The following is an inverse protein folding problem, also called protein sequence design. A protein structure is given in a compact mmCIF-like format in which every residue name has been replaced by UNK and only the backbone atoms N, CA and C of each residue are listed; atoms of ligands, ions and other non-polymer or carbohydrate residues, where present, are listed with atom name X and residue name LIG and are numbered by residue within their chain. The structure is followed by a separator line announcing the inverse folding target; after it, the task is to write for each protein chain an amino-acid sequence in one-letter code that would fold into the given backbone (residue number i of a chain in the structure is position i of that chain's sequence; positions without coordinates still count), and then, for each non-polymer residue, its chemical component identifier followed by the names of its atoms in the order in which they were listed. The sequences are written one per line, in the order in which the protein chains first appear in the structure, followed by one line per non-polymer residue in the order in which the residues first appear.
data_IF_046095088940
#
_entry.id   IF_046095088940
#
_cell.length_a   1.000
_cell.length_b   1.000
_cell.length_c   1.000
_cell.angle_alpha   90.00
_cell.angle_beta   90.00
_cell.angle_gamma   90.00
#
_symmetry.space_group_name_H-M   'P 1'
#
loop_
_entity.id
_entity.type
_entity.pdbx_description
1 polymer ?
#
# COMPACT_ATOMS: atom_id res chain seq x y z
N UNK A 1 -0.34 -33.11 -4.82
CA UNK A 1 -0.64 -31.36 -5.70
C UNK A 1 1.01 -31.18 -6.10
N UNK A 2 1.09 -31.11 -7.89
CA UNK A 2 2.16 -31.12 -8.20
C UNK A 2 2.54 -29.48 -8.54
N UNK A 3 3.92 -29.24 -9.05
CA UNK A 3 3.78 -27.85 -9.31
C UNK A 3 3.27 -27.28 -10.26
N UNK A 4 2.36 -27.70 -11.03
CA UNK A 4 1.50 -26.50 -11.58
C UNK A 4 0.08 -26.49 -10.74
N UNK A 5 -0.38 -27.44 -10.63
CA UNK A 5 -1.60 -27.24 -9.02
C UNK A 5 -1.10 -26.41 -8.59
N UNK A 6 0.11 -26.40 -7.59
CA UNK A 6 0.26 -25.61 -7.13
C UNK A 6 0.40 -24.06 -7.19
N UNK A 7 1.03 -23.99 -8.31
CA UNK A 7 0.77 -22.43 -8.70
C UNK A 7 -0.23 -21.69 -9.48
N UNK A 8 -0.99 -22.98 -9.55
CA UNK A 8 -2.59 -22.31 -9.83
C UNK A 8 -3.25 -21.73 -8.72
N UNK A 9 -3.14 -23.10 -7.64
CA UNK A 9 -3.68 -22.34 -6.26
C UNK A 9 -3.29 -21.37 -5.28
N UNK A 10 -1.63 -20.71 -5.74
CA UNK A 10 -1.37 -19.69 -5.03
C UNK A 10 -1.92 -18.31 -6.20
N UNK A 11 -2.11 -18.67 -6.91
CA UNK A 11 -2.67 -17.56 -8.21
C UNK A 11 -4.70 -17.31 -8.00
N UNK A 12 -4.84 -18.34 -7.44
CA UNK A 12 -6.36 -18.40 -6.46
C UNK A 12 -6.46 -17.77 -5.21
N UNK A 13 -5.51 -17.80 -4.55
CA UNK A 13 -5.43 -17.30 -2.87
C UNK A 13 -4.93 -15.89 -2.94
N UNK A 14 -4.03 -15.78 -4.07
CA UNK A 14 -3.87 -14.15 -4.48
C UNK A 14 -4.74 -13.57 -5.04
N UNK A 15 -5.83 -13.89 -5.72
CA UNK A 15 -7.16 -12.83 -6.33
C UNK A 15 -8.24 -13.03 -5.23
N UNK A 16 -8.28 -14.19 -4.58
CA UNK A 16 -9.59 -13.63 -3.42
C UNK A 16 -8.82 -12.64 -2.48
N UNK A 17 -7.13 -12.49 -2.35
CA UNK A 17 -6.82 -11.19 -1.39
C UNK A 17 -6.99 -10.43 -2.12
N UNK A 18 -6.95 -10.41 -3.29
CA UNK A 18 -6.59 -8.65 -4.11
C UNK A 18 -8.20 -8.31 -3.91
N UNK A 19 -8.97 -9.26 -4.04
CA UNK A 19 -10.73 -9.04 -4.35
C UNK A 19 -11.01 -8.93 -2.70
N UNK A 20 -10.29 -8.71 -1.73
CA UNK A 20 -10.67 -8.35 -0.51
C UNK A 20 -11.40 -9.60 0.34
N UNK A 21 -11.71 -10.89 -0.45
CA UNK A 21 -12.54 -12.22 0.27
C UNK A 21 -11.91 -12.91 1.32
N UNK A 22 -11.05 -11.99 2.27
CA UNK A 22 -10.42 -11.97 2.98
C UNK A 22 -10.78 -13.76 4.05
N UNK A 23 -11.67 -14.26 4.32
CA UNK A 23 -12.08 -15.37 4.77
C UNK A 23 -11.83 -16.27 3.89
N UNK A 24 -12.49 -16.10 2.88
CA UNK A 24 -12.09 -17.30 2.08
C UNK A 24 -10.77 -17.69 1.73
N UNK A 25 -9.85 -16.52 1.37
CA UNK A 25 -8.23 -16.80 0.97
C UNK A 25 -7.67 -16.91 2.43
N UNK A 26 -8.27 -16.83 3.77
CA UNK A 26 -7.47 -17.42 5.09
C UNK A 26 -7.30 -18.83 4.84
N UNK A 27 -8.97 -19.75 4.67
CA UNK A 27 -9.19 -20.92 4.16
C UNK A 27 -8.43 -21.54 2.79
N UNK A 28 -8.25 -21.08 1.93
CA UNK A 28 -7.21 -21.31 1.11
C UNK A 28 -5.93 -21.51 1.57
N UNK A 29 -5.37 -20.40 2.04
CA UNK A 29 -4.42 -20.29 2.17
C UNK A 29 -3.84 -21.47 3.18
N UNK A 30 -4.54 -21.54 4.10
CA UNK A 30 -4.08 -22.31 5.41
C UNK A 30 -4.25 -24.13 4.93
N UNK A 31 -5.07 -24.31 4.00
CA UNK A 31 -5.15 -25.53 3.15
C UNK A 31 -3.99 -25.83 2.99
N UNK A 32 -3.71 -25.10 1.47
CA UNK A 32 -2.59 -25.18 1.16
C UNK A 32 -1.36 -25.59 1.88
N UNK A 33 -0.78 -24.86 2.63
CA UNK A 33 0.05 -24.54 3.61
C UNK A 33 0.46 -26.04 4.44
N UNK A 34 -0.89 -26.38 4.90
CA UNK A 34 -1.03 -27.86 5.45
C UNK A 34 -0.16 -29.16 4.35
N UNK A 35 -1.11 -29.11 3.36
CA UNK A 35 -0.67 -30.27 2.57
C UNK A 35 0.80 -29.39 1.84
N UNK A 36 1.44 -28.84 2.01
CA UNK A 36 2.56 -28.51 1.37
C UNK A 36 3.56 -28.77 2.20
N UNK A 37 3.31 -28.58 3.57
CA UNK A 37 3.76 -28.93 5.13
C UNK A 37 4.13 -30.54 5.01
N UNK A 38 2.92 -31.09 4.67
CA UNK A 38 2.80 -32.66 4.97
C UNK A 38 3.87 -33.50 3.65
N UNK A 39 3.83 -32.95 2.68
CA UNK A 39 4.37 -33.12 1.40
C UNK A 39 6.02 -32.52 1.39
N UNK A 40 6.50 -31.58 1.62
CA UNK A 40 7.42 -30.96 1.06
C UNK A 40 8.11 -30.44 2.18
N UNK A 41 7.85 -31.06 3.82
CA UNK A 41 8.37 -30.03 5.05
C UNK A 41 8.20 -28.55 5.07
N UNK A 42 8.96 -27.57 6.17
CA UNK A 42 9.05 -26.45 6.22
C UNK A 42 10.29 -25.68 5.46
N UNK A 43 11.27 -26.54 5.31
CA UNK A 43 12.14 -25.81 4.46
C UNK A 43 12.67 -25.88 2.69
N UNK A 44 11.04 -26.10 2.17
CA UNK A 44 11.15 -26.48 0.89
C UNK A 44 10.55 -24.98 0.20
N UNK A 45 11.18 -24.82 -1.21
CA UNK A 45 10.56 -23.47 -2.00
C UNK A 45 9.10 -23.34 -1.81
N UNK A 46 8.80 -24.37 -2.19
CA UNK A 46 7.13 -25.03 -2.36
C UNK A 46 6.55 -24.30 -0.78
N UNK A 47 6.83 -24.11 0.18
CA UNK A 47 6.61 -23.72 1.42
C UNK A 47 6.58 -22.52 1.64
N UNK A 48 7.67 -21.64 0.78
CA UNK A 48 8.42 -20.24 0.55
C UNK A 48 7.02 -19.73 -0.13
N UNK A 49 6.61 -20.10 -0.69
CA UNK A 49 5.48 -19.68 -1.94
C UNK A 49 4.14 -19.53 -0.62
N UNK A 50 3.74 -20.57 0.19
CA UNK A 50 2.48 -20.52 1.17
C UNK A 50 2.77 -19.36 1.90
N UNK A 51 4.13 -19.39 2.51
CA UNK A 51 4.59 -18.08 3.77
C UNK A 51 4.51 -16.92 3.40
N UNK A 52 4.69 -16.77 1.61
CA UNK A 52 4.51 -15.45 1.07
C UNK A 52 3.01 -15.06 0.61
N UNK A 53 1.92 -16.21 0.26
CA UNK A 53 0.54 -15.88 -0.13
C UNK A 53 0.12 -15.56 1.63
N UNK A 54 0.34 -16.21 2.52
CA UNK A 54 0.16 -16.10 4.16
C UNK A 54 0.16 -14.54 4.64
N UNK A 55 2.17 -14.13 4.20
CA UNK A 55 2.51 -12.79 4.54
C UNK A 55 1.35 -11.86 3.65
N UNK A 56 1.02 -11.86 2.49
CA UNK A 56 -0.33 -11.13 1.74
C UNK A 56 -1.14 -11.31 2.07
N UNK A 57 -2.02 -12.20 2.80
CA UNK A 57 -2.86 -12.03 3.37
C UNK A 57 -2.91 -11.57 4.88
N UNK A 58 -1.97 -11.14 5.68
CA UNK A 58 -1.58 -10.78 6.73
C UNK A 58 -1.15 -9.34 6.31
N UNK A 59 -1.09 -8.71 5.16
CA UNK A 59 -0.84 -7.42 5.10
C UNK A 59 -1.96 -6.95 4.62
N UNK A 60 -3.39 -7.52 3.95
CA UNK A 60 -4.57 -7.40 3.55
C UNK A 60 -5.40 -6.83 4.70
N UNK A 61 -4.77 -7.56 6.02
CA UNK A 61 -5.59 -7.31 7.52
C UNK A 61 -4.94 -6.17 7.95
N UNK A 62 -4.10 -5.64 7.51
CA UNK A 62 -3.25 -4.52 8.27
C UNK A 62 -1.98 -5.07 8.97
N UNK A 63 -1.80 -6.30 9.20
CA UNK A 63 -0.71 -6.92 10.12
C UNK A 63 0.77 -6.99 10.22
N UNK A 64 1.20 -5.60 9.84
CA UNK A 64 2.34 -5.52 8.64
C UNK A 64 3.51 -5.83 9.38
N UNK A 65 3.81 -6.39 11.07
CA UNK A 65 5.05 -6.88 11.41
C UNK A 65 4.75 -8.63 11.10
N UNK A 66 3.25 -9.30 10.91
CA UNK A 66 3.48 -10.46 10.91
C UNK A 66 3.80 -10.78 8.75
N UNK A 67 3.18 -9.73 8.20
CA UNK A 67 3.47 -9.36 7.02
C UNK A 67 5.14 -9.55 6.72
N UNK A 68 6.09 -8.90 7.55
CA UNK A 68 7.30 -8.35 7.19
C UNK A 68 8.15 -10.04 7.80
N UNK A 69 7.51 -10.37 8.83
CA UNK A 69 8.59 -11.77 9.64
C UNK A 69 8.07 -12.96 8.36
N UNK A 70 6.74 -13.22 7.79
CA UNK A 70 6.60 -14.05 6.66
C UNK A 70 7.48 -13.47 5.34
N UNK A 71 7.73 -12.28 4.97
CA UNK A 71 8.29 -12.11 3.86
C UNK A 71 9.89 -12.50 4.07
N UNK A 72 10.33 -12.06 4.84
CA UNK A 72 11.64 -12.09 5.48
C UNK A 72 11.80 -14.05 5.08
N UNK A 73 11.39 -14.73 5.85
CA UNK A 73 11.29 -15.71 5.89
C UNK A 73 11.05 -16.81 4.40
N UNK A 74 10.15 -16.53 4.03
CA UNK A 74 9.78 -16.70 2.54
C UNK A 74 11.52 -15.67 1.34
N UNK A 75 11.51 -15.08 1.32
CA UNK A 75 12.55 -14.30 0.39
C UNK A 75 13.83 -15.40 1.06
N UNK A 76 14.22 -15.54 2.48
CA UNK A 76 15.29 -16.64 2.61
C UNK A 76 15.36 -17.73 2.19
N UNK A 77 14.04 -18.74 2.25
CA UNK A 77 13.84 -19.78 1.31
C UNK A 77 14.19 -19.89 0.11
N UNK A 78 13.33 -19.05 -0.33
CA UNK A 78 13.78 -18.78 -1.99
C UNK A 78 14.95 -18.40 -2.25
N UNK A 79 15.64 -17.66 -1.44
CA UNK A 79 17.04 -17.35 -2.12
C UNK A 79 17.87 -18.40 -1.90
N UNK A 80 17.44 -19.34 -1.23
CA UNK A 80 18.28 -20.87 -1.20
C UNK A 80 18.23 -21.86 -2.18
N UNK A 81 16.52 -21.74 -2.87
CA UNK A 81 15.92 -22.53 -3.82
C UNK A 81 16.02 -21.29 -5.02
N UNK A 82 16.64 -20.82 -5.18
CA UNK A 82 16.24 -20.08 -6.47
C UNK A 82 16.51 -20.43 -8.17
N UNK A 83 17.53 -21.44 -7.96
CA UNK A 83 17.42 -22.28 -8.89
C UNK A 83 16.10 -22.56 -9.77
N UNK A 84 15.13 -23.49 -8.40
CA UNK A 84 13.94 -23.96 -8.51
C UNK A 84 12.96 -23.13 -9.06
N UNK A 85 12.84 -21.56 -8.11
CA UNK A 85 11.78 -21.27 -8.58
C UNK A 85 12.19 -19.55 -8.63
N UNK A 86 13.08 -19.09 -10.26
CA UNK A 86 13.61 -17.81 -10.34
C UNK A 86 12.37 -16.96 -9.78
N UNK A 87 11.39 -16.78 -10.40
CA UNK A 87 10.52 -15.57 -10.78
C UNK A 87 9.60 -15.56 -9.19
N UNK A 88 9.40 -16.57 -8.39
CA UNK A 88 8.40 -16.79 -7.29
C UNK A 88 9.88 -15.89 -6.16
N UNK A 89 11.19 -16.48 -6.22
CA UNK A 89 12.42 -15.59 -5.63
C UNK A 89 12.40 -14.11 -5.93
N UNK A 90 11.98 -13.96 -7.16
CA UNK A 90 12.25 -11.96 -6.96
C UNK A 90 10.71 -12.10 -7.15
N UNK A 91 9.57 -11.96 -6.74
CA UNK A 91 8.17 -11.53 -6.02
C UNK A 91 8.46 -11.73 -4.66
N UNK A 92 9.24 -12.60 -4.20
CA UNK A 92 9.09 -13.03 -2.33
C UNK A 92 10.74 -11.96 -1.54
N UNK A 93 11.28 -11.44 -2.90
CA UNK A 93 12.28 -10.14 -2.34
C UNK A 93 11.17 -8.83 -2.70
N UNK A 94 11.19 -8.73 -3.94
CA UNK A 94 9.90 -8.03 -3.94
C UNK A 94 8.80 -7.25 -3.16
N UNK A 95 7.96 -8.58 -2.14
CA UNK A 95 6.99 -8.29 -1.27
C UNK A 95 7.64 -8.22 0.19
N UNK A 96 9.05 -8.47 0.03
CA UNK A 96 10.05 -8.14 1.72
C UNK A 96 10.71 -6.30 1.90
N UNK A 97 10.62 -5.99 0.44
CA UNK A 97 11.18 -4.59 0.21
C UNK A 97 9.83 -3.98 0.86
N UNK A 98 8.38 -4.16 0.14
CA UNK A 98 7.49 -3.82 0.09
C UNK A 98 6.86 -3.85 2.00
N UNK A 99 7.16 -4.95 2.38
CA UNK A 99 6.89 -5.20 3.81
C UNK A 99 7.68 -4.08 4.72
N UNK A 100 9.12 -3.90 4.21
CA UNK A 100 10.02 -3.38 5.22
C UNK A 100 9.05 -1.38 4.81
N UNK A 101 8.76 -1.27 3.86
CA UNK A 101 8.16 -0.22 3.54
C UNK A 101 6.65 0.38 4.31
N UNK A 102 6.17 -0.70 4.15
CA UNK A 102 4.93 -0.91 5.46
C UNK A 102 5.01 -0.50 6.76
N UNK A 103 6.44 -1.00 7.13
CA UNK A 103 6.75 -1.19 8.68
C UNK A 103 7.72 0.29 8.59
N UNK A 104 7.64 1.30 8.07
CA UNK A 104 8.43 2.96 7.61
C UNK A 104 9.81 2.73 7.68
N UNK A 105 10.65 1.33 7.50
CA UNK A 105 11.96 0.91 7.35
C UNK A 105 12.52 1.54 6.13
N UNK A 106 12.51 2.60 5.96
CA UNK A 106 12.61 3.30 4.59
C UNK A 106 13.97 3.06 4.22
N UNK A 107 14.90 3.74 4.67
CA UNK A 107 16.37 2.68 4.19
C UNK A 107 16.52 1.11 3.77
N UNK A 108 15.87 0.33 4.79
CA UNK A 108 16.21 -0.89 4.13
C UNK A 108 15.58 -1.27 3.14
N UNK A 109 14.29 -0.68 3.18
CA UNK A 109 13.11 -0.95 1.74
C UNK A 109 14.07 -0.15 0.91
N UNK A 110 14.89 1.00 0.66
CA UNK A 110 15.16 1.64 -0.76
C UNK A 110 16.41 -0.22 -0.77
N UNK A 111 17.28 -0.01 -0.50
CA UNK A 111 18.12 -0.92 -0.29
C UNK A 111 17.30 -2.01 -1.47
N UNK A 112 16.50 -3.10 -0.14
CA UNK A 112 15.92 -4.14 -0.56
C UNK A 112 15.45 -4.09 -2.07
N UNK A 113 14.57 -2.69 -2.41
CA UNK A 113 13.85 -1.99 -3.46
C UNK A 113 14.98 -2.43 -4.78
N UNK A 114 16.03 -1.52 -4.78
CA UNK A 114 17.22 -1.66 -5.58
C UNK A 114 17.78 -2.90 -5.84
N UNK A 115 18.09 -3.75 -5.11
CA UNK A 115 18.68 -5.34 -5.08
C UNK A 115 17.46 -5.82 -6.07
N UNK A 116 16.14 -5.84 -6.05
CA UNK A 116 14.94 -6.66 -6.19
C UNK A 116 14.92 -6.11 -8.15
N UNK A 117 14.85 -5.00 -8.36
CA UNK A 117 15.06 -3.86 -9.40
C UNK A 117 15.96 -4.69 -10.21
N UNK A 118 17.27 -4.44 -9.86
CA UNK A 118 18.48 -4.73 -10.51
C UNK A 118 18.54 -6.62 -11.04
N UNK A 119 17.63 -7.16 -10.08
CA UNK A 119 17.76 -8.72 -10.55
C UNK A 119 16.91 -9.02 -11.30
N UNK A 120 15.78 -8.32 -11.59
CA UNK A 120 14.33 -7.97 -12.27
C UNK A 120 15.15 -8.25 -13.70
N UNK A 121 15.71 -6.43 -13.76
CA UNK A 121 16.44 -6.44 -15.11
C UNK A 121 17.44 -7.54 -15.45
N UNK A 122 17.70 -8.13 -14.81
CA UNK A 122 19.22 -9.10 -15.08
C UNK A 122 17.97 -10.27 -15.49
N UNK A 123 17.12 -10.57 -15.19
CA UNK A 123 16.13 -12.15 -15.29
C UNK A 123 15.40 -11.61 -16.67
N UNK A 124 14.44 -10.42 -16.66
CA UNK A 124 13.54 -10.37 -17.55
C UNK A 124 14.35 -9.44 -19.05
N UNK A 125 15.25 -8.50 -18.81
CA UNK A 125 16.07 -7.82 -19.52
C UNK A 125 16.05 -6.48 -19.09
N UNK A 126 17.14 -5.59 -19.10
CA UNK A 126 17.16 -4.41 -19.01
C UNK A 126 16.11 -3.89 -19.78
N UNK A 127 15.56 -3.73 -20.74
CA UNK A 127 14.45 -2.67 -21.26
C UNK A 127 13.44 -3.52 -21.39
N UNK A 128 13.14 -4.73 -20.70
CA UNK A 128 11.58 -5.06 -20.98
C UNK A 128 10.25 -4.56 -20.11
N UNK A 129 8.96 -4.71 -21.35
CA UNK A 129 8.33 -4.45 -20.03
C UNK A 129 7.56 -5.29 -19.04
N UNK A 130 7.36 -5.14 -17.83
CA UNK A 130 7.20 -6.66 -17.08
C UNK A 130 6.53 -5.89 -15.73
N UNK A 131 5.24 -6.38 -15.49
CA UNK A 131 4.73 -6.22 -14.62
C UNK A 131 5.21 -6.18 -13.00
N UNK A 132 6.41 -6.91 -12.93
CA UNK A 132 7.56 -6.93 -11.53
C UNK A 132 8.12 -6.38 -11.48
N UNK A 133 8.79 -5.40 -12.76
CA UNK A 133 9.35 -4.42 -12.89
C UNK A 133 8.97 -3.37 -12.43
N UNK A 134 7.54 -2.94 -12.73
CA UNK A 134 6.70 -1.94 -12.77
C UNK A 134 5.99 -1.71 -11.45
N UNK A 135 5.82 -3.01 -10.34
CA UNK A 135 5.32 -2.94 -9.05
C UNK A 135 6.63 -2.77 -8.49
N UNK A 136 8.04 -2.45 -8.46
CA UNK A 136 9.44 -2.36 -8.17
C UNK A 136 9.61 -1.04 -8.33
N UNK A 137 9.19 0.06 -9.60
CA UNK A 137 9.98 0.72 -9.90
C UNK A 137 8.58 1.71 -9.03
N UNK A 138 7.32 1.27 -8.76
CA UNK A 138 6.49 2.50 -8.22
C UNK A 138 6.39 2.00 -6.77
N UNK A 139 7.20 0.93 -6.03
CA UNK A 139 7.49 0.98 -4.76
C UNK A 139 8.57 1.80 -4.65
N UNK A 140 10.14 1.85 -5.64
CA UNK A 140 10.56 2.92 -4.90
C UNK A 140 10.30 4.30 -4.79
N UNK A 141 9.55 4.42 -6.31
CA UNK A 141 8.90 6.00 -5.83
C UNK A 141 8.02 6.68 -4.56
N UNK A 142 7.20 5.60 -4.27
CA UNK A 142 6.82 5.84 -2.83
C UNK A 142 7.18 5.52 -1.82
N UNK A 143 8.50 5.02 -1.74
CA UNK A 143 9.77 4.96 -1.08
C UNK A 143 10.23 6.21 -0.83
N UNK A 144 10.95 6.67 -2.13
CA UNK A 144 11.54 8.23 -2.37
C UNK A 144 10.15 9.33 -2.14
N UNK A 145 8.84 8.96 -2.26
CA UNK A 145 8.22 10.00 -1.60
C UNK A 145 8.14 9.68 -0.01
N UNK A 146 8.77 9.32 0.79
CA UNK A 146 8.43 9.40 2.06
C UNK A 146 10.30 9.54 2.66
N UNK A 147 10.65 10.16 1.86
CA UNK A 147 11.84 10.73 2.31
C UNK A 147 12.16 12.09 1.93
N UNK A 148 13.06 12.89 2.35
CA UNK A 148 12.95 14.37 2.07
C UNK A 148 14.38 14.27 1.13
N UNK A 149 15.26 13.50 1.25
CA UNK A 149 16.30 13.95 0.11
C UNK A 149 16.27 13.46 -1.14
N UNK A 150 14.98 12.10 -0.92
CA UNK A 150 14.88 11.66 -2.68
C UNK A 150 13.28 12.18 -3.15
N UNK A 151 12.75 12.61 -2.78
CA UNK A 151 11.04 13.57 -3.26
C UNK A 151 11.22 13.97 -4.13
N UNK A 152 12.16 14.07 -4.96
CA UNK A 152 12.19 14.44 -5.97
C UNK A 152 12.04 13.68 -7.23
N UNK A 153 12.77 12.55 -6.76
CA UNK A 153 13.19 11.02 -7.79
C UNK A 153 11.79 10.68 -7.56
N UNK A 154 10.57 10.87 -6.93
CA UNK A 154 9.62 9.45 -6.68
C UNK A 154 8.64 9.96 -7.66
N UNK A 155 8.57 11.06 -8.47
CA UNK A 155 7.18 11.60 -9.87
C UNK A 155 7.76 10.77 -10.80
N UNK A 156 9.44 10.92 -10.77
CA UNK A 156 9.85 10.04 -12.10
C UNK A 156 9.68 8.81 -12.41
N UNK A 157 9.58 8.01 -11.46
CA UNK A 157 9.91 6.64 -10.68
C UNK A 157 8.18 6.31 -10.93
N UNK A 158 7.34 6.45 -10.36
CA UNK A 158 5.80 6.27 -10.26
C UNK A 158 5.66 6.52 -11.70
N UNK A 159 6.00 7.77 -12.70
CA UNK A 159 5.64 7.94 -14.33
C UNK A 159 5.95 6.74 -15.08
N UNK A 160 7.46 6.24 -14.87
CA UNK A 160 8.03 4.82 -15.43
C UNK A 160 7.28 4.04 -15.46
N UNK A 161 6.65 3.81 -13.84
CA UNK A 161 6.29 2.41 -13.69
C UNK A 161 4.64 2.52 -14.09
N UNK A 162 3.62 3.86 -13.91
CA UNK A 162 2.64 4.28 -14.83
C UNK A 162 2.48 3.53 -16.86
N UNK A 163 3.38 4.34 -17.02
CA UNK A 163 3.50 4.25 -18.88
C UNK A 163 3.89 2.54 -19.03
N UNK A 164 4.96 2.30 -17.98
CA UNK A 164 4.85 0.54 -18.16
C UNK A 164 3.86 -0.30 -18.28
N UNK A 165 3.13 -0.27 -16.96
CA UNK A 165 1.68 -0.76 -16.46
C UNK A 165 0.79 -0.20 -18.08
N UNK A 166 0.86 0.51 -18.26
CA UNK A 166 -0.10 1.26 -19.59
C UNK A 166 0.44 0.67 -20.85
N UNK A 167 1.36 0.27 -21.15
CA UNK A 167 1.81 -0.41 -22.10
C UNK A 167 1.21 -1.84 -22.26
N UNK A 168 1.72 -2.56 -21.14
CA UNK A 168 1.06 -4.12 -20.73
C UNK A 168 -0.33 -4.07 -20.56
N UNK A 169 -1.33 -3.20 -19.82
CA UNK A 169 -2.42 -3.90 -19.57
C UNK A 169 -3.50 -2.40 -20.25
N UNK A 170 -3.04 -0.87 -20.30
CA UNK A 170 -3.60 -0.27 -20.53
C UNK A 170 -4.13 1.10 -19.70
N UNK A 171 -4.83 2.01 -19.81
CA UNK A 171 -5.48 2.68 -19.28
C UNK A 171 -6.37 2.33 -18.16
N UNK A 172 -7.35 1.70 -18.53
CA UNK A 172 -8.54 1.01 -18.02
C UNK A 172 -8.38 -0.19 -16.75
N UNK A 173 -7.32 -0.12 -16.72
CA UNK A 173 -6.79 -1.57 -15.36
C UNK A 173 -6.63 -0.97 -14.31
N UNK A 174 -7.39 -1.59 -13.45
CA UNK A 174 -6.86 -0.92 -11.92
C UNK A 174 -5.30 -1.44 -11.31
N UNK A 175 -4.28 -1.56 -11.82
CA UNK A 175 -3.19 -1.44 -11.01
C UNK A 175 -2.73 0.05 -11.83
N UNK A 176 -2.62 0.28 -13.53
CA UNK A 176 -2.47 1.45 -13.80
C UNK A 176 -3.25 2.80 -13.27
N UNK A 177 -4.21 2.51 -13.10
CA UNK A 177 -5.44 3.55 -12.19
C UNK A 177 -4.51 3.71 -10.78
N UNK A 178 -4.58 2.92 -10.24
CA UNK A 178 -3.95 2.66 -8.78
C UNK A 178 -2.42 3.37 -9.08
N UNK A 179 -1.64 3.51 -9.99
CA UNK A 179 -0.25 4.22 -9.82
C UNK A 179 -0.60 5.56 -9.96
N UNK A 180 -1.70 5.75 -10.85
CA UNK A 180 -2.11 7.13 -11.30
C UNK A 180 -2.98 7.79 -10.43
N UNK A 181 -3.27 7.45 -9.50
CA UNK A 181 -3.62 7.87 -8.13
C UNK A 181 -2.49 8.17 -6.96
N UNK A 182 -1.58 7.60 -7.10
CA UNK A 182 0.10 8.05 -6.42
C UNK A 182 0.27 9.45 -7.53
N UNK A 183 0.83 9.18 -8.51
CA UNK A 183 1.09 10.32 -9.50
C UNK A 183 0.47 11.56 -8.95
N UNK A 184 -1.04 11.77 -8.98
CA UNK A 184 -1.72 12.48 -8.86
C UNK A 184 -1.79 12.95 -7.32
N UNK A 185 -1.25 12.11 -5.87
CA UNK A 185 -0.74 12.59 -4.78
C UNK A 185 0.70 13.20 -4.65
N UNK A 186 1.51 12.84 -5.71
CA UNK A 186 2.82 13.63 -6.17
C UNK A 186 2.30 15.35 -6.67
N UNK A 187 1.63 14.87 -7.84
CA UNK A 187 0.84 16.60 -8.48
C UNK A 187 0.36 17.38 -7.23
N UNK A 188 -0.58 16.94 -6.63
CA UNK A 188 -0.85 17.78 -5.23
C UNK A 188 0.21 18.45 -4.44
N UNK A 189 0.77 17.57 -3.95
CA UNK A 189 2.28 18.05 -3.47
C UNK A 189 3.07 19.31 -3.87
N UNK A 190 3.17 19.24 -5.19
CA UNK A 190 3.48 19.93 -5.97
C UNK A 190 3.04 21.31 -6.17
N UNK A 191 1.65 21.13 -6.13
CA UNK A 191 0.50 22.40 -6.27
C UNK A 191 -0.02 22.64 -7.61
N UNK A 192 0.08 21.41 -8.27
CA UNK A 192 -0.64 20.90 -9.50
C UNK A 192 -1.72 20.23 -9.18
N UNK A 193 -2.87 21.23 -7.95
CA UNK A 193 -4.18 20.62 -7.62
C UNK A 193 -5.18 20.45 -8.65
N UNK A 194 -5.42 20.97 -9.41
CA UNK A 194 -6.13 20.99 -10.76
C UNK A 194 -6.16 19.44 -11.67
N UNK A 195 -4.70 19.46 -12.27
CA UNK A 195 -4.45 18.25 -12.10
C UNK A 195 -4.53 17.05 -11.73
N UNK A 196 -4.13 17.33 -10.55
CA UNK A 196 -4.40 16.01 -9.73
C UNK A 196 -5.65 15.34 -9.26
N UNK A 197 -6.68 16.40 -9.10
CA UNK A 197 -8.37 15.98 -9.12
C UNK A 197 -8.86 15.46 -10.16
N UNK A 198 -8.08 16.07 -11.46
CA UNK A 198 -8.40 15.85 -12.89
C UNK A 198 -8.19 14.26 -12.89
N UNK A 199 -7.00 13.67 -12.69
CA UNK A 199 -6.29 12.18 -12.79
C UNK A 199 -7.21 11.80 -12.02
N UNK A 200 -7.13 11.97 -10.85
CA UNK A 200 -8.02 11.65 -9.81
C UNK A 200 -9.58 10.83 -9.43
N UNK A 201 -10.02 11.48 -10.42
CA UNK A 201 -11.61 11.54 -11.29
C UNK A 201 -11.69 10.69 -12.00
N UNK A 202 -10.69 10.67 -13.22
CA UNK A 202 -10.86 9.24 -13.58
C UNK A 202 -10.55 8.08 -13.27
N UNK A 203 -9.07 7.93 -12.42
CA UNK A 203 -8.59 6.96 -11.68
C UNK A 203 -9.87 5.85 -10.75
N UNK A 204 -10.51 7.01 -10.04
CA UNK A 204 -11.82 6.91 -9.45
C UNK A 204 -12.89 5.76 -9.69
N UNK A 205 -13.66 6.36 -11.64
CA UNK A 205 -14.07 6.02 -12.40
C UNK A 205 -13.64 4.62 -12.73
N UNK A 206 -12.41 4.31 -13.04
CA UNK A 206 -11.93 2.73 -13.38
C UNK A 206 -11.64 1.81 -12.39
N UNK A 207 -11.14 2.10 -10.95
CA UNK A 207 -11.21 1.40 -9.86
C UNK A 207 -12.27 0.84 -9.77
N UNK A 208 -13.25 1.81 -9.59
CA UNK A 208 -15.07 1.50 -8.83
C UNK A 208 -15.53 0.62 -10.07
N UNK A 209 -14.78 0.38 -11.50
CA UNK A 209 -15.21 -0.24 -12.57
C UNK A 209 -14.55 -1.79 -12.76
N UNK A 210 -13.34 -1.70 -12.19
CA UNK A 210 -12.40 -3.13 -12.25
C UNK A 210 -12.61 -3.67 -10.50
N UNK A 211 -12.83 -3.18 -9.89
CA UNK A 211 -12.63 -3.60 -8.58
C UNK A 211 -13.57 -3.61 -7.62
N UNK A 212 -14.74 -2.47 -8.05
CA UNK A 212 -16.22 -2.39 -7.35
C UNK A 212 -15.70 -1.03 -6.61
N UNK A 213 -16.82 -0.65 -6.35
CA UNK A 213 -17.57 0.24 -5.91
C UNK A 213 -16.71 0.74 -4.01
N UNK A 214 -16.49 -0.49 -3.43
CA UNK A 214 -16.07 -0.71 -2.11
C UNK A 214 -14.54 -1.15 -1.52
N UNK A 215 -13.74 -1.35 -2.88
CA UNK A 215 -12.65 -1.81 -2.77
C UNK A 215 -11.93 -0.91 -2.16
N UNK A 216 -11.00 -0.82 -1.49
CA UNK A 216 -10.05 0.18 -0.63
C UNK A 216 -9.41 1.14 -1.65
N UNK A 217 -8.99 1.02 -2.29
CA UNK A 217 -8.08 1.63 -3.43
C UNK A 217 -9.43 2.65 -4.24
N UNK A 218 -10.74 1.91 -3.99
CA UNK A 218 -11.45 3.92 -4.04
C UNK A 218 -11.43 4.49 -3.00
N UNK A 219 -11.33 3.84 -1.71
CA UNK A 219 -11.35 4.80 -0.77
C UNK A 219 -9.95 5.56 -0.56
N UNK A 220 -9.22 5.41 -1.06
CA UNK A 220 -7.71 6.33 -1.13
C UNK A 220 -7.69 7.61 -2.69
N UNK A 221 -8.51 6.96 -3.51
CA UNK A 221 -9.05 7.82 -4.37
C UNK A 221 -9.73 9.03 -3.92
N UNK A 222 -11.00 8.50 -3.22
CA UNK A 222 -11.60 9.80 -2.44
C UNK A 222 -11.18 10.33 -1.33
N UNK A 223 -10.31 10.01 -0.52
CA UNK A 223 -9.86 10.72 0.75
C UNK A 223 -8.96 11.83 -0.23
N UNK A 224 -7.68 11.47 -1.05
CA UNK A 224 -6.76 12.13 -2.04
C UNK A 224 -7.95 13.48 -3.28
N UNK A 225 -9.30 12.88 -3.64
CA UNK A 225 -10.24 14.00 -4.01
C UNK A 225 -10.46 14.80 -2.97
N UNK A 226 -10.41 14.77 -1.55
CA UNK A 226 -10.55 15.32 -0.80
C UNK A 226 -9.51 16.02 -0.08
N UNK A 227 -8.02 16.04 -0.45
CA UNK A 227 -7.32 16.55 0.24
C UNK A 227 -6.91 17.64 -0.68
N UNK A 228 -7.63 17.63 -2.47
CA UNK A 228 -7.52 18.26 -3.37
C UNK A 228 -8.37 19.35 -3.13
N UNK A 229 -9.77 18.68 -3.02
CA UNK A 229 -10.64 20.03 -2.26
C UNK A 229 -10.34 20.82 -1.78
N UNK A 230 -9.65 20.30 -0.40
CA UNK A 230 -9.21 21.36 0.80
C UNK A 230 -7.99 22.20 0.38
N UNK A 231 -7.65 21.91 -0.28
CA UNK A 231 -6.66 22.71 -0.98
C UNK A 231 -6.85 23.87 -1.96
N UNK A 232 -7.95 23.70 -2.58
CA UNK A 232 -9.03 24.20 -3.15
C UNK A 232 -10.46 25.69 -2.14
N UNK A 233 -9.93 24.95 -0.94
CA UNK A 233 -11.00 25.69 0.10
C UNK A 233 -12.67 25.16 0.10
N UNK A 234 -12.81 24.24 -0.58
CA UNK A 234 -13.79 23.54 -1.29
C UNK A 234 -14.11 22.48 -0.13
N UNK A 235 -14.63 22.68 0.78
CA UNK A 235 -14.64 21.85 2.19
C UNK A 235 -16.05 21.27 1.79
N UNK A 236 -17.13 21.77 1.64
CA UNK A 236 -17.90 20.93 1.62
C UNK A 236 -18.11 19.41 0.47
N UNK A 237 -17.21 19.78 -0.46
CA UNK A 237 -16.82 18.67 -1.43
C UNK A 237 -15.64 18.03 -1.05
N UNK A 238 -14.94 18.48 -0.08
CA UNK A 238 -13.97 17.66 0.59
C UNK A 238 -14.76 17.00 1.70
N UNK A 239 -15.78 17.14 2.39
CA UNK A 239 -16.06 16.34 3.41
C UNK A 239 -17.13 15.15 3.01
N UNK A 240 -18.05 15.33 1.81
CA UNK A 240 -18.60 14.31 1.23
C UNK A 240 -17.81 13.45 0.45
N UNK A 241 -16.10 13.50 -0.03
CA UNK A 241 -15.45 12.58 -0.58
C UNK A 241 -14.60 11.84 0.68
N UNK A 242 -14.38 12.50 1.58
CA UNK A 242 -13.80 12.41 2.95
C UNK A 242 -15.42 10.64 3.99
N UNK A 243 -16.82 11.29 3.54
CA UNK A 243 -17.70 10.79 3.44
C UNK A 243 -17.66 9.03 3.43
N UNK A 244 -17.59 9.13 2.07
CA UNK A 244 -17.38 8.21 1.26
C UNK A 244 -16.59 7.30 1.47
N UNK A 245 -15.30 7.99 1.69
CA UNK A 245 -13.89 6.73 1.91
C UNK A 245 -14.05 6.12 3.71
N UNK A 246 -14.44 6.80 4.08
CA UNK A 246 -14.99 6.18 5.10
C UNK A 246 -15.99 5.52 5.14
N UNK A 247 -17.16 5.46 4.81
CA UNK A 247 -18.04 4.33 4.43
C UNK A 247 -17.63 3.04 4.00
N UNK A 248 -17.29 3.39 2.79
CA UNK A 248 -16.46 2.24 2.35
C UNK A 248 -14.78 1.17 2.94
N UNK A 249 -13.85 2.19 4.04
CA UNK A 249 -13.51 2.15 4.82
C UNK A 249 -14.05 0.93 5.96
N UNK A 250 -14.96 1.25 6.42
CA UNK A 250 -15.80 0.80 7.89
C UNK A 250 -16.27 -0.72 7.26
N UNK A 251 -16.85 -0.45 6.12
CA UNK A 251 -17.71 -2.02 5.33
C UNK A 251 -16.41 -2.96 5.26
N UNK A 252 -15.08 -2.33 4.40
CA UNK A 252 -14.17 -3.54 4.10
C UNK A 252 -12.77 -3.65 4.88
N UNK A 253 -12.49 -2.94 5.54
CA UNK A 253 -11.34 -3.15 6.48
C UNK A 253 -12.04 -3.05 7.94
N UNK A 254 -10.75 -3.73 9.04
CA UNK A 254 -10.89 -3.94 10.04
C UNK A 254 -10.59 -2.28 10.90
N UNK A 255 -10.78 -1.98 11.92
CA UNK A 255 -11.05 -0.96 12.62
C UNK A 255 -9.69 -0.42 13.01
N UNK A 256 -8.60 -1.55 13.00
CA UNK A 256 -6.84 -1.49 13.25
C UNK A 256 -6.34 -1.42 12.10
N UNK A 257 -6.84 -1.62 11.02
CA UNK A 257 -6.21 -1.29 9.73
C UNK A 257 -5.32 -0.45 9.59
N UNK A 258 -4.19 -0.40 9.12
CA UNK A 258 -3.46 1.11 9.05
C UNK A 258 -3.91 2.05 7.59
N UNK A 259 -4.86 1.76 6.80
CA UNK A 259 -5.70 2.73 6.08
C UNK A 259 -5.79 3.62 6.45
N UNK A 260 -7.01 3.56 8.07
CA UNK A 260 -7.51 4.31 9.00
C UNK A 260 -6.11 5.39 9.43
N UNK A 261 -4.81 5.30 9.38
CA UNK A 261 -3.97 6.29 9.85
C UNK A 261 -3.83 7.43 9.11
N UNK A 262 -3.84 6.82 7.45
CA UNK A 262 -3.41 8.10 6.57
C UNK A 262 -5.03 8.43 6.21
N UNK A 263 -5.96 8.23 6.42
CA UNK A 263 -7.71 8.74 6.22
C UNK A 263 -7.60 9.86 7.62
N UNK A 264 -7.56 9.18 9.02
CA UNK A 264 -7.73 10.17 10.26
C UNK A 264 -6.40 11.37 9.86
N UNK A 265 -5.67 11.42 9.24
CA UNK A 265 -4.30 12.14 9.18
C UNK A 265 -5.15 13.60 8.87
N UNK A 266 -5.70 12.89 7.66
CA UNK A 266 -6.17 13.93 6.50
C UNK A 266 -7.40 14.53 6.76
N UNK A 267 -8.50 13.79 7.26
CA UNK A 267 -8.98 14.85 8.66
C UNK A 267 -9.18 15.45 9.20
N UNK A 268 -7.73 14.97 10.39
CA UNK A 268 -7.69 16.27 11.06
C UNK A 268 -6.68 17.34 10.91
N UNK A 269 -6.21 17.37 9.70
CA UNK A 269 -6.16 18.55 8.75
C UNK A 269 -7.26 19.01 8.11
N UNK A 270 -8.08 18.20 7.56
CA UNK A 270 -9.07 19.24 7.19
C UNK A 270 -10.23 19.61 8.11
N UNK A 271 -10.54 19.60 9.47
CA UNK A 271 -10.96 20.00 10.43
C UNK A 271 -9.96 21.07 11.33
N UNK A 272 -8.81 21.12 11.01
CA UNK A 272 -7.76 21.96 11.42
C UNK A 272 -7.52 23.36 10.34
N UNK A 273 -7.56 23.06 9.30
CA UNK A 273 -7.94 24.58 8.13
C UNK A 273 -9.24 24.87 8.30
N UNK A 274 -10.55 24.30 8.76
CA UNK A 274 -11.84 24.92 9.42
C UNK A 274 -11.73 25.72 10.68
N UNK A 275 -10.46 25.41 11.36
CA UNK A 275 -10.79 26.09 12.87
C UNK A 275 -11.32 25.42 13.48
N UNK A 276 -11.95 23.90 13.33
CA UNK A 276 -12.47 22.72 13.94
C UNK A 276 -11.38 22.27 15.01
N UNK A 277 -11.09 23.13 16.08
CA UNK A 277 -9.80 22.67 16.72
C UNK A 277 -10.13 20.97 17.85
N UNK A 278 -11.14 20.78 17.78
CA UNK A 278 -11.42 19.98 18.97
C UNK A 278 -11.77 18.43 18.20
N UNK A 279 -12.44 18.33 16.74
CA UNK A 279 -12.53 17.60 15.79
C UNK A 279 -11.07 17.38 15.61
N UNK A 280 -10.33 18.36 15.11
CA UNK A 280 -8.97 17.89 15.02
C UNK A 280 -8.44 16.88 15.70
N UNK A 281 -8.41 17.30 16.73
CA UNK A 281 -7.26 16.57 18.01
C UNK A 281 -8.08 15.61 18.22
N UNK A 282 -9.37 15.34 18.14
CA UNK A 282 -10.26 13.87 18.30
C UNK A 282 -9.85 13.07 17.01
N UNK A 283 -9.46 13.51 15.59
CA UNK A 283 -8.81 12.79 14.39
C UNK A 283 -7.48 12.23 14.76
N UNK A 284 -6.72 13.25 15.40
CA UNK A 284 -4.98 12.58 15.46
C UNK A 284 -5.19 11.65 16.41
N UNK A 285 -6.14 11.93 17.52
CA UNK A 285 -6.12 10.59 18.48
C UNK A 285 -6.47 8.87 18.09
N UNK A 286 -7.56 9.34 16.93
CA UNK A 286 -7.95 7.87 16.28
C UNK A 286 -6.39 7.59 15.42
N UNK A 287 -5.99 8.52 14.62
CA UNK A 287 -4.87 8.66 13.92
C UNK A 287 -3.48 7.81 14.35
N UNK A 288 -3.17 8.21 16.12
CA UNK A 288 -2.57 7.80 17.29
C UNK A 288 -2.47 6.39 17.31
N UNK A 289 -3.88 6.45 17.58
CA UNK A 289 -3.80 4.60 18.42
C UNK A 289 -3.95 3.88 17.28
N UNK A 290 -4.35 4.15 15.88
CA UNK A 290 -4.22 3.00 14.63
C UNK A 290 -2.61 3.18 14.72
N UNK A 291 -2.29 4.10 14.82
CA UNK A 291 -0.47 3.85 14.59
C UNK A 291 0.40 3.19 15.79
N UNK A 292 -0.24 3.26 17.26
CA UNK A 292 0.63 2.37 18.26
C UNK A 292 -0.04 1.03 18.10
N UNK A 293 -1.02 0.76 17.35
CA UNK A 293 -1.66 -0.25 17.61
C UNK A 293 -0.91 -0.99 16.42
N UNK A 294 -0.64 -0.61 14.94
CA UNK A 294 -0.35 -1.17 13.60
C UNK A 294 1.23 -1.33 13.71
N UNK A 295 2.04 -0.30 14.19
CA UNK A 295 3.48 -0.15 14.58
C UNK A 295 4.29 0.18 15.30
N UNK A 296 5.44 -0.18 15.41
CA UNK A 296 5.71 -0.03 16.13
C UNK A 296 5.98 1.59 16.62
N UNK A 297 6.65 1.78 18.46
CA UNK A 297 6.58 2.54 19.16
C UNK A 297 7.50 3.78 18.24
N UNK A 298 8.63 3.61 17.72
CA UNK A 298 9.63 4.20 16.60
C UNK A 298 9.10 4.88 15.36
N UNK A 299 7.64 4.13 14.89
CA UNK A 299 7.37 4.52 13.30
C UNK A 299 6.98 6.01 13.54
N UNK A 300 8.11 6.82 12.32
CA UNK A 300 7.93 8.51 12.19
C UNK A 300 6.32 9.12 12.58
N UNK A 301 5.38 8.58 11.96
CA UNK A 301 3.79 9.27 11.92
C UNK A 301 3.79 9.02 13.52
N UNK A 302 3.66 8.47 14.44
CA UNK A 302 3.59 8.81 16.08
C UNK A 302 4.47 10.27 16.72
N UNK A 303 5.21 10.23 15.84
CA UNK A 303 6.18 11.61 16.17
C UNK A 303 5.53 12.64 15.89
N UNK A 304 5.27 12.42 14.73
CA UNK A 304 4.74 13.46 13.92
C UNK A 304 3.25 14.26 14.36
N UNK A 305 2.36 12.96 14.64
CA UNK A 305 0.69 13.03 15.38
C UNK A 305 0.83 13.51 16.34
N UNK A 306 1.82 13.06 17.70
CA UNK A 306 2.19 13.86 18.87
C UNK A 306 2.21 15.40 18.57
N UNK A 307 3.10 15.67 17.72
CA UNK A 307 3.84 17.36 17.61
C UNK A 307 2.43 17.84 17.01
N UNK A 308 1.44 17.45 16.24
CA UNK A 308 0.28 18.11 15.96
C UNK A 308 -0.74 18.31 16.92
N UNK A 309 -0.86 17.18 18.15
CA UNK A 309 -1.90 17.22 18.82
C UNK A 309 -1.64 18.28 20.00
N UNK A 310 -0.13 18.28 20.51
CA UNK A 310 0.96 19.02 21.74
C UNK A 310 0.17 20.74 20.46
N UNK A 311 0.78 21.07 19.54
CA UNK A 311 0.67 22.38 18.93
C UNK A 311 -0.86 22.86 18.97
N UNK A 312 -1.54 22.20 18.58
CA UNK A 312 -3.38 21.90 18.59
C UNK A 312 -4.03 22.60 19.94
N UNK A 313 -3.43 21.43 20.50
CA UNK A 313 -3.98 22.18 22.46
C UNK A 313 -3.12 22.81 22.72
N UNK A 314 -2.06 23.51 22.44
CA UNK A 314 -1.70 25.08 22.63
C UNK A 314 -2.52 25.75 22.03
N UNK A 315 -3.08 26.39 21.34
CA UNK A 315 -3.87 26.97 20.47
C UNK A 315 -5.22 26.93 21.23
N UNK A 316 -5.97 25.70 21.53
CA UNK A 316 -7.16 25.67 22.27
C UNK A 316 -6.82 26.57 23.36
N UNK A 317 -6.19 26.34 24.57
CA UNK A 317 -5.43 27.42 25.36
C UNK A 317 -5.65 28.54 25.01
N UNK A 318 -5.10 29.30 24.16
CA UNK A 318 -4.60 30.76 23.42
C UNK A 318 -6.42 31.01 23.59
N UNK A 319 -6.80 30.19 23.41
CA UNK A 319 -8.25 31.29 23.24
C UNK A 319 -9.31 30.98 23.33
N UNK A 320 -8.86 30.56 24.70
CA UNK A 320 -10.09 30.62 26.18
C UNK A 320 -8.97 31.97 26.96
#
# INVERSE_FOLDING_TARGET
MDTTELAAQWQHERRLISAYRLDEAKEAVMQTYRQVQARYGDNSWESAGCLMNLGLWHEAQGEYASFETLMRQSAQLFRRHRADAPTEALKAQFYYARALCRQGKWQQAAEQAAEVYSAQCQYYGEHADHDDIAHTLRLQGNINAMQPATLGEALPLLEQAAAMLERLHGMHHAETAYTYTQIAEQYAKQGYVAEAQSVLRSTDAVLREQLGSLHPYVAVAQWRLAECCDMQRQYGEAQAHFAEAERILRDRVGEMHPLWLDFWLLTAEHCAAQGQIEAALSAYGKALFVCLKSYDEEHPASTYILRQITYWVQQLHREE
#
